data_IF_840050869677
#
_entry.id   IF_840050869677
#
_cell.length_a   1.000
_cell.length_b   1.000
_cell.length_c   1.000
_cell.angle_alpha   90.00
_cell.angle_beta   90.00
_cell.angle_gamma   90.00
#
_symmetry.space_group_name_H-M   'P 1'
#
loop_
_entity.id
_entity.type
_entity.pdbx_description
1 polymer ?
#
# COMPACT_ATOMS: atom_id res chain seq x y z
N UNK A 1 8.19 11.09 19.87
CA UNK A 1 8.74 9.85 19.11
C UNK A 1 8.64 9.65 17.79
N UNK A 2 9.49 9.84 17.34
CA UNK A 2 9.70 9.67 15.60
C UNK A 2 9.75 8.08 15.08
N UNK A 3 8.91 8.06 14.06
CA UNK A 3 9.07 6.53 12.92
C UNK A 3 10.38 6.34 12.43
N UNK A 4 10.91 5.45 12.98
CA UNK A 4 12.12 4.83 12.68
C UNK A 4 12.56 4.18 11.28
N UNK A 5 11.21 3.48 11.07
CA UNK A 5 10.97 3.07 9.39
C UNK A 5 9.39 2.75 9.82
N UNK A 6 9.41 2.27 8.23
CA UNK A 6 7.48 1.33 7.63
C UNK A 6 8.65 0.39 7.14
N UNK A 7 7.79 -0.76 7.10
CA UNK A 7 7.56 -2.03 6.72
C UNK A 7 6.14 -2.84 6.05
N UNK A 8 6.08 -2.84 5.25
CA UNK A 8 4.56 -3.78 4.44
C UNK A 8 4.62 -4.84 4.68
N UNK A 9 3.71 -5.86 5.17
CA UNK A 9 3.76 -6.81 5.08
C UNK A 9 3.83 -7.86 4.11
N UNK A 10 3.76 -7.18 2.60
CA UNK A 10 4.19 -7.91 1.24
C UNK A 10 4.54 -6.11 0.43
N UNK A 11 5.63 -6.34 -0.18
CA UNK A 11 5.95 -5.87 -1.42
C UNK A 11 5.42 -6.20 -2.96
N UNK A 12 4.96 -7.19 -2.92
CA UNK A 12 4.15 -7.49 -3.81
C UNK A 12 2.81 -8.15 -3.97
N UNK A 13 2.01 -8.09 -4.45
CA UNK A 13 0.21 -8.67 -4.70
C UNK A 13 0.02 -9.04 -5.69
N UNK A 14 -1.27 -9.86 -5.96
CA UNK A 14 -1.81 -10.67 -7.34
C UNK A 14 -3.16 -10.51 -6.94
N UNK A 15 -3.65 -9.86 -7.74
CA UNK A 15 -5.36 -9.48 -7.51
C UNK A 15 -5.79 -10.10 -8.78
N UNK A 16 -7.14 -10.59 -8.49
CA UNK A 16 -8.11 -10.80 -9.77
C UNK A 16 -8.94 -8.90 -10.17
N UNK A 17 -9.12 -8.83 -11.03
CA UNK A 17 -10.10 -7.53 -11.66
C UNK A 17 -11.08 -7.62 -10.25
N UNK A 18 -11.75 -6.51 -10.02
CA UNK A 18 -12.82 -6.84 -9.22
C UNK A 18 -12.96 -7.20 -7.62
N UNK A 19 -11.14 -8.39 -7.66
CA UNK A 19 -10.76 -8.23 -5.97
C UNK A 19 -10.09 -7.28 -5.38
N UNK A 20 -10.03 -7.34 -3.92
CA UNK A 20 -9.58 -6.24 -2.92
C UNK A 20 -8.55 -7.07 -2.19
N UNK A 21 -7.51 -6.56 -1.11
CA UNK A 21 -6.49 -6.92 -0.50
C UNK A 21 -6.24 -5.60 0.28
N UNK A 22 -5.67 -6.07 1.39
CA UNK A 22 -5.58 -5.40 2.75
C UNK A 22 -4.00 -5.28 2.51
N UNK A 23 -3.07 -3.98 2.51
CA UNK A 23 -1.62 -3.80 2.82
C UNK A 23 -1.66 -3.62 4.21
N UNK A 24 -0.72 -3.95 5.17
CA UNK A 24 -0.73 -3.52 5.86
C UNK A 24 1.10 -3.41 6.92
N UNK A 25 0.64 -1.84 6.67
CA UNK A 25 2.21 -1.40 6.70
C UNK A 25 2.78 -0.92 8.51
N UNK A 26 3.66 -1.53 8.99
CA UNK A 26 3.68 -2.08 10.13
C UNK A 26 4.85 -0.30 10.71
N UNK A 27 4.91 0.22 11.42
CA UNK A 27 5.65 1.30 11.80
C UNK A 27 6.03 1.29 12.69
N UNK A 28 7.65 1.03 12.94
CA UNK A 28 8.91 0.94 13.90
C UNK A 28 9.59 1.88 14.39
N UNK A 29 9.69 2.49 15.76
CA UNK A 29 9.48 1.59 17.17
C UNK A 29 7.77 1.67 17.36
N UNK A 30 6.90 0.66 17.84
CA UNK A 30 5.69 0.26 17.90
C UNK A 30 5.23 1.90 19.06
N UNK A 31 6.31 2.41 19.72
CA UNK A 31 5.81 3.24 20.62
C UNK A 31 6.09 4.83 19.85
N UNK A 32 5.79 4.95 17.86
CA UNK A 32 6.02 6.01 17.85
C UNK A 32 4.83 6.72 17.47
N UNK A 33 4.81 7.83 17.79
CA UNK A 33 3.61 8.92 18.04
C UNK A 33 2.60 8.84 16.91
N UNK A 34 4.10 9.05 15.64
CA UNK A 34 2.70 9.70 14.73
C UNK A 34 3.24 7.99 13.77
N UNK A 35 1.98 7.35 13.66
CA UNK A 35 1.75 5.79 13.13
C UNK A 35 1.05 6.42 11.73
N UNK A 36 0.97 7.55 11.27
CA UNK A 36 0.42 7.72 10.15
C UNK A 36 0.66 7.72 8.41
N UNK A 37 0.09 6.35 8.21
CA UNK A 37 1.13 5.86 6.47
C UNK A 37 -0.38 6.50 5.84
N UNK A 38 0.44 7.05 4.82
CA UNK A 38 -0.45 7.38 3.44
C UNK A 38 -0.19 6.57 2.38
N UNK A 39 -1.15 5.70 1.90
CA UNK A 39 -0.90 5.21 0.63
C UNK A 39 -1.68 6.00 -0.88
N UNK A 40 -0.70 5.55 -1.74
CA UNK A 40 -1.27 6.58 -2.93
C UNK A 40 -0.65 5.37 -4.41
N UNK A 41 -1.71 5.23 -5.10
CA UNK A 41 -1.57 4.26 -6.68
C UNK A 41 -0.56 4.92 -7.56
N UNK A 42 -0.01 4.55 -8.09
CA UNK A 42 0.78 4.84 -9.50
C UNK A 42 -0.57 4.74 -10.48
N UNK A 43 -1.44 3.92 -10.25
CA UNK A 43 -2.45 3.88 -11.60
C UNK A 43 -3.92 3.69 -11.11
N UNK A 44 -5.07 4.36 -10.50
CA UNK A 44 -5.93 4.16 -10.22
C UNK A 44 -6.76 3.77 -11.10
N UNK A 45 -7.11 3.48 -12.51
CA UNK A 45 -7.84 2.59 -13.34
C UNK A 45 -7.04 0.86 -13.37
N UNK A 46 -6.03 0.70 -12.74
CA UNK A 46 -5.77 -0.43 -12.47
C UNK A 46 -5.81 -0.95 -11.18
N UNK A 47 -5.41 -1.04 -9.94
CA UNK A 47 -5.63 -0.50 -8.84
C UNK A 47 -5.93 0.48 -7.93
N UNK A 48 -6.94 0.77 -7.39
CA UNK A 48 -7.11 2.01 -6.23
C UNK A 48 -6.64 1.12 -4.77
N UNK A 49 -6.02 2.36 -3.97
CA UNK A 49 -5.54 2.11 -2.62
C UNK A 49 -5.82 2.96 -1.43
N UNK A 50 -6.68 2.54 -0.36
CA UNK A 50 -7.51 3.37 0.23
C UNK A 50 -6.10 4.01 1.31
N UNK A 51 -5.97 5.69 1.13
CA UNK A 51 -4.53 6.29 1.57
C UNK A 51 -4.86 5.80 2.95
N UNK A 52 -5.41 5.69 3.88
CA UNK A 52 -5.42 5.34 5.16
C UNK A 52 -5.16 4.05 5.81
N UNK A 53 -6.32 2.73 4.90
CA UNK A 53 -6.27 1.75 5.31
C UNK A 53 -5.57 0.41 4.47
N UNK A 54 -4.65 1.42 3.43
CA UNK A 54 -4.17 0.21 2.75
C UNK A 54 -4.61 -0.71 2.16
N UNK A 55 -6.30 -0.70 1.83
CA UNK A 55 -7.31 -1.20 0.74
C UNK A 55 -6.67 -1.16 -0.51
N UNK A 56 -6.13 -2.21 -1.43
CA UNK A 56 -6.32 -2.14 -2.38
C UNK A 56 -7.11 -2.73 -3.26
N UNK A 57 -8.13 -2.45 -4.38
CA UNK A 57 -8.88 -2.52 -5.23
C UNK A 57 -8.25 -2.66 -6.46
N UNK A 58 -8.58 -4.08 -7.57
CA UNK A 58 -7.90 -3.81 -8.66
C UNK A 58 -9.22 -3.72 -9.31
N UNK A 59 -9.42 -2.78 -10.40
CA UNK A 59 -10.07 -2.41 -11.45
C UNK A 59 -10.02 -2.55 -12.77
N UNK A 60 -9.10 -3.38 -13.02
CA UNK A 60 -8.76 -3.39 -14.57
C UNK A 60 -7.63 -4.18 -14.36
N UNK A 61 -7.26 -5.72 -15.52
CA UNK A 61 -5.82 -6.30 -15.47
C UNK A 61 -4.55 -5.20 -16.27
N UNK A 62 -3.34 -5.69 -15.28
CA UNK A 62 -2.10 -4.74 -15.12
C UNK A 62 -1.58 -4.73 -13.81
N UNK A 63 -0.45 -3.65 -14.62
CA UNK A 63 0.35 -3.69 -12.59
C UNK A 63 0.10 -2.36 -12.70
N UNK A 64 0.35 -1.83 -11.00
CA UNK A 64 0.30 -0.85 -10.47
C UNK A 64 1.08 -1.13 -9.41
N UNK A 65 1.75 0.28 -9.04
CA UNK A 65 2.69 0.09 -7.96
C UNK A 65 2.01 1.37 -6.77
N UNK A 66 1.98 0.85 -5.56
CA UNK A 66 1.91 1.19 -4.33
C UNK A 66 2.38 1.98 -3.31
N UNK A 67 2.49 2.98 -3.11
CA UNK A 67 3.74 3.64 -2.71
C UNK A 67 3.07 3.79 -1.15
N UNK A 68 3.63 3.47 -0.01
CA UNK A 68 3.37 4.01 1.40
C UNK A 68 4.34 4.95 1.86
N UNK A 69 3.51 5.94 2.53
CA UNK A 69 4.55 6.98 3.08
C UNK A 69 4.14 7.74 4.95
N UNK A 70 5.13 7.39 5.50
CA UNK A 70 5.24 8.20 6.75
C UNK A 70 5.11 9.54 6.54
N UNK A 71 4.27 9.58 7.95
CA UNK A 71 4.25 11.32 8.47
C UNK A 71 6.08 11.82 8.62
N UNK A 72 6.91 11.03 8.47
CA UNK A 72 8.37 11.30 8.65
C UNK A 72 8.99 11.31 7.50
N UNK A 73 8.20 11.14 6.32
CA UNK A 73 9.12 10.76 5.36
C UNK A 73 9.46 9.16 4.83
N UNK A 74 9.15 8.49 5.46
CA UNK A 74 9.82 6.91 5.09
C UNK A 74 8.86 6.60 4.28
N UNK A 75 8.97 6.04 3.10
CA UNK A 75 8.86 4.69 2.19
C UNK A 75 8.98 3.43 1.86
N UNK A 76 7.86 2.94 1.41
CA UNK A 76 7.27 1.88 1.13
C UNK A 76 6.79 1.43 -0.07
N UNK A 77 6.69 0.55 -1.13
CA UNK A 77 6.09 0.21 -2.24
C UNK A 77 5.99 -1.28 -2.26
N UNK A 78 5.06 -1.28 -2.75
CA UNK A 78 4.14 -2.83 -2.83
C UNK A 78 3.83 -2.20 -4.66
N UNK A 79 4.25 -3.91 -5.35
CA UNK A 79 3.75 -3.80 -6.49
C UNK A 79 2.50 -4.53 -6.72
N UNK A 80 1.64 -4.09 -7.44
CA UNK A 80 0.08 -5.09 -7.46
C UNK A 80 -0.36 -5.03 -8.90
N UNK A 81 -0.19 -6.83 -8.80
CA UNK A 81 -0.62 -7.57 -10.45
C UNK A 81 -1.61 -7.79 -10.80
N UNK A 82 -3.09 -6.81 -11.05
CA UNK A 82 -3.99 -7.47 -11.64
C UNK A 82 -4.57 -7.57 -13.00
N UNK A 83 -5.03 -9.53 -12.53
CA UNK A 83 -5.16 -10.07 -13.62
C UNK A 83 -6.33 -10.75 -13.79
N UNK A 84 -6.88 -10.26 -15.37
CA UNK A 84 -8.67 -10.84 -15.99
C UNK A 84 -8.59 -12.12 -15.63
N UNK A 85 -9.18 -13.30 -14.65
CA UNK A 85 -9.52 -14.16 -14.98
C UNK A 85 -10.47 -14.52 -15.91
#
# INVERSE_FOLDING_TARGET
>A
MDPSGVTLNKTTTTLAVGASETLSATVLPADATDKSVKYSSSDEAIATVTPVQGKITGIAAGTATITATTANGKTAVCEVTVTAE
#
